data_IF_885591363195
#
_entry.id   IF_885591363195
#
_cell.length_a   1.000
_cell.length_b   1.000
_cell.length_c   1.000
_cell.angle_alpha   90.00
_cell.angle_beta   90.00
_cell.angle_gamma   90.00
#
_symmetry.space_group_name_H-M   'P 1'
#
loop_
_entity.id
_entity.type
_entity.pdbx_description
1 polymer ?
#
# COMPACT_ATOMS: atom_id res chain seq x y z
N UNK A 1 7.38 0.47 -11.17
CA UNK A 1 6.15 0.09 -11.16
C UNK A 1 5.96 -1.09 -11.10
N UNK A 2 5.23 -1.42 -9.61
CA UNK A 2 4.97 -2.51 -8.99
C UNK A 2 3.64 -3.61 -9.65
N UNK A 3 4.19 -4.83 -10.08
CA UNK A 3 2.70 -5.49 -10.27
C UNK A 3 2.82 -6.84 -9.04
N UNK A 4 1.74 -7.08 -8.59
CA UNK A 4 1.25 -8.11 -8.09
C UNK A 4 0.71 -9.51 -9.27
N UNK A 5 1.54 -10.62 -8.45
CA UNK A 5 0.82 -11.80 -8.69
C UNK A 5 -0.63 -12.18 -9.04
N UNK A 6 -1.33 -13.16 -9.23
CA UNK A 6 -2.75 -13.47 -8.67
C UNK A 6 -2.12 -14.21 -7.69
N UNK A 7 -1.47 -15.21 -7.53
CA UNK A 7 -1.30 -16.15 -6.58
C UNK A 7 -1.38 -15.27 -5.23
N UNK A 8 0.38 -14.25 -5.19
CA UNK A 8 -0.21 -13.12 -4.19
C UNK A 8 -1.34 -12.69 -3.69
N UNK A 9 -2.32 -11.92 -4.98
CA UNK A 9 -3.63 -11.27 -4.56
C UNK A 9 -4.57 -12.45 -3.39
N UNK A 10 -4.38 -13.91 -4.36
CA UNK A 10 -5.23 -14.96 -3.23
C UNK A 10 -4.57 -14.79 -1.86
N UNK A 11 -3.37 -14.76 -1.48
CA UNK A 11 -2.78 -14.71 -0.34
C UNK A 11 -3.50 -13.80 0.50
N UNK A 12 -2.95 -12.57 -0.18
CA UNK A 12 -3.77 -10.70 0.47
C UNK A 12 -5.02 -11.27 1.10
N UNK A 13 -5.89 -11.71 0.02
CA UNK A 13 -7.68 -11.88 -0.13
C UNK A 13 -7.64 -12.61 1.17
N UNK A 14 -7.01 -13.74 1.35
CA UNK A 14 -7.12 -14.82 2.69
C UNK A 14 -6.75 -13.67 4.14
N UNK A 15 -5.89 -12.93 4.34
CA UNK A 15 -5.13 -12.25 5.04
C UNK A 15 -6.27 -10.95 5.12
N UNK A 16 -6.88 -10.64 4.23
CA UNK A 16 -7.82 -9.46 4.55
C UNK A 16 -8.73 -9.52 4.53
N UNK A 17 -9.49 -11.21 4.86
CA UNK A 17 -10.73 -11.35 4.50
C UNK A 17 -11.73 -10.70 5.56
N UNK A 18 -11.01 -9.99 6.16
CA UNK A 18 -11.67 -8.96 7.45
C UNK A 18 -12.40 -7.58 7.10
N UNK A 19 -11.55 -7.35 5.97
CA UNK A 19 -11.11 -5.55 5.77
C UNK A 19 -11.83 -5.54 3.99
N UNK A 20 -13.06 -5.21 3.94
CA UNK A 20 -13.51 -5.31 2.87
C UNK A 20 -12.99 -4.07 1.75
N UNK A 21 -12.60 -3.16 2.47
CA UNK A 21 -11.91 -1.99 1.66
C UNK A 21 -10.32 -2.78 0.96
N UNK A 22 -9.84 -3.28 1.73
CA UNK A 22 -8.68 -4.39 1.62
C UNK A 22 -8.89 -5.12 0.29
N UNK A 23 -10.74 -5.64 0.52
CA UNK A 23 -10.80 -7.00 -0.75
C UNK A 23 -10.97 -6.62 -2.32
N UNK A 24 -11.93 -5.41 -2.31
CA UNK A 24 -12.25 -4.35 -3.44
C UNK A 24 -10.73 -3.30 -3.85
N UNK A 25 -9.86 -3.24 -3.21
CA UNK A 25 -8.93 -2.62 -3.78
C UNK A 25 -7.77 -4.05 -4.67
N UNK A 26 -7.85 -5.01 -4.22
CA UNK A 26 -7.20 -6.21 -4.49
C UNK A 26 -7.85 -6.69 -5.48
N UNK A 27 -9.10 -6.41 -5.67
CA UNK A 27 -9.83 -7.01 -7.11
C UNK A 27 -9.93 -5.81 -8.00
N UNK A 28 -9.51 -4.51 -7.52
CA UNK A 28 -8.96 -3.68 -8.78
C UNK A 28 -7.84 -3.90 -9.11
N UNK A 29 -7.05 -4.55 -8.23
CA UNK A 29 -5.25 -4.56 -8.61
C UNK A 29 -5.39 -5.74 -9.65
N UNK A 30 -6.52 -7.35 -9.27
CA UNK A 30 -6.30 -8.71 -10.45
C UNK A 30 -7.09 -7.75 -11.56
N UNK A 31 -7.96 -7.11 -11.23
CA UNK A 31 -8.36 -6.48 -12.87
C UNK A 31 -7.32 -5.83 -13.79
N UNK A 32 -6.50 -5.04 -12.87
CA UNK A 32 -5.39 -4.17 -13.75
C UNK A 32 -4.09 -5.40 -13.85
N UNK A 33 -4.29 -6.50 -14.40
CA UNK A 33 -2.90 -7.42 -14.14
C UNK A 33 -2.24 -7.36 -12.66
N UNK A 34 -2.64 -7.12 -11.42
CA UNK A 34 -1.78 -6.58 -10.67
C UNK A 34 -0.86 -5.49 -10.61
N UNK A 35 -1.07 -4.51 -11.83
CA UNK A 35 -0.83 -2.98 -11.67
C UNK A 35 -0.99 -2.36 -10.18
N UNK A 36 -0.26 -2.11 -9.83
CA UNK A 36 -0.49 -1.25 -8.28
C UNK A 36 -0.85 0.34 -8.52
N UNK A 37 0.05 0.48 -9.42
CA UNK A 37 0.11 2.17 -10.04
C UNK A 37 -1.28 2.90 -10.20
N UNK A 38 -1.95 1.45 -11.59
CA UNK A 38 -2.59 2.17 -12.03
C UNK A 38 -3.98 1.63 -10.66
N UNK A 39 -3.92 0.52 -9.80
CA UNK A 39 -4.94 0.78 -9.14
C UNK A 39 -5.16 1.83 -8.48
N UNK A 40 -4.15 2.31 -7.71
CA UNK A 40 -4.25 3.07 -6.41
C UNK A 40 -4.74 4.52 -7.57
N UNK A 41 -4.14 5.37 -8.83
CA UNK A 41 -5.00 6.12 -9.26
C UNK A 41 -6.43 5.96 -9.55
N UNK A 42 -6.97 4.70 -9.98
CA UNK A 42 -8.30 4.37 -10.19
C UNK A 42 -9.11 4.52 -8.69
N UNK A 43 -8.44 3.89 -7.19
CA UNK A 43 -8.73 3.94 -6.03
C UNK A 43 -9.18 5.29 -5.75
N UNK A 44 -7.81 5.84 -5.96
CA UNK A 44 -7.71 7.68 -5.51
C UNK A 44 -8.84 8.36 -6.63
N UNK A 45 -9.65 8.22 -7.34
CA UNK A 45 -10.40 9.07 -8.10
C UNK A 45 -11.85 8.27 -7.45
N UNK A 46 -12.37 6.95 -7.63
CA UNK A 46 -13.30 6.36 -6.78
C UNK A 46 -13.95 7.03 -5.64
N UNK A 47 -12.35 6.97 -4.76
CA UNK A 47 -12.64 7.52 -3.37
C UNK A 47 -12.92 9.52 -3.65
N UNK A 48 -12.37 10.00 -4.49
CA UNK A 48 -12.24 11.73 -5.02
C UNK A 48 -11.35 12.55 -3.98
N UNK A 49 -10.20 11.08 -4.06
CA UNK A 49 -8.86 11.75 -3.60
C UNK A 49 -8.22 12.15 -5.14
N UNK A 50 -8.15 13.60 -4.90
CA UNK A 50 -7.38 14.02 -6.00
C UNK A 50 -5.93 14.70 -5.09
N UNK A 51 -4.91 14.15 -5.36
CA UNK A 51 -3.68 14.62 -5.62
C UNK A 51 -3.05 15.50 -6.88
N UNK A 52 -2.79 16.99 -6.31
CA UNK A 52 -2.04 17.80 -7.00
C UNK A 52 -1.98 17.20 -8.36
N UNK A 53 -2.81 17.43 -10.05
CA UNK A 53 -2.70 16.75 -10.98
C UNK A 53 -1.39 16.35 -11.71
N UNK A 54 -0.37 16.50 -10.94
CA UNK A 54 1.03 16.27 -12.09
C UNK A 54 1.45 15.33 -11.53
N UNK A 55 1.21 14.67 -9.79
CA UNK A 55 1.96 13.40 -9.21
C UNK A 55 1.61 12.17 -9.24
N UNK A 56 2.50 11.36 -9.38
CA UNK A 56 2.48 10.15 -9.00
C UNK A 56 1.61 9.78 -7.65
N UNK A 57 0.29 9.52 -7.29
CA UNK A 57 -0.98 9.16 -6.42
C UNK A 57 0.12 7.98 -5.68
N UNK A 58 0.53 6.85 -6.44
CA UNK A 58 1.18 6.03 -5.38
C UNK A 58 1.99 6.43 -5.04
N UNK A 59 3.25 7.16 -5.37
CA UNK A 59 4.50 7.76 -4.88
C UNK A 59 4.37 8.49 -3.83
N UNK A 60 3.76 9.74 -4.23
CA UNK A 60 2.93 10.81 -2.90
C UNK A 60 2.48 9.56 -1.67
N UNK A 61 1.59 8.73 -1.49
CA UNK A 61 1.45 7.85 -1.02
C UNK A 61 2.40 7.31 -0.18
N UNK A 62 3.23 6.64 -0.81
CA UNK A 62 4.19 6.06 -0.35
C UNK A 62 5.46 7.32 0.03
N UNK A 63 5.32 7.81 0.23
CA UNK A 63 6.22 8.96 0.58
C UNK A 63 6.11 9.30 2.46
N UNK A 64 4.34 9.55 2.21
CA UNK A 64 3.84 10.09 3.39
C UNK A 64 3.37 8.74 4.35
N UNK A 65 3.59 7.37 3.63
CA UNK A 65 3.19 6.68 4.40
C UNK A 65 4.76 5.88 5.05
N UNK A 66 5.92 5.97 4.35
CA UNK A 66 7.02 5.97 4.91
C UNK A 66 7.08 6.23 6.76
N UNK A 67 6.49 7.62 6.84
CA UNK A 67 6.89 8.20 8.28
C UNK A 67 6.16 7.32 9.30
N UNK A 68 5.27 6.04 8.88
CA UNK A 68 4.16 5.33 9.56
C UNK A 68 4.69 4.29 9.59
N UNK A 69 5.34 3.31 8.07
CA UNK A 69 5.56 2.16 8.15
C UNK A 69 6.81 1.92 8.25
N UNK A 70 7.43 3.11 8.36
CA UNK A 70 9.01 2.98 8.70
C UNK A 70 9.52 2.85 10.68
N UNK A 71 8.23 2.95 11.17
CA UNK A 71 8.40 3.10 13.01
C UNK A 71 8.36 1.61 13.09
N UNK A 72 8.95 1.20 14.34
CA UNK A 72 9.55 0.18 14.37
C UNK A 72 8.35 -1.20 14.43
N UNK A 73 7.61 -0.46 15.20
CA UNK A 73 6.05 -1.12 15.16
C UNK A 73 5.43 -2.02 13.74
N UNK A 74 5.36 -1.33 13.34
CA UNK A 74 4.62 -1.53 11.60
C UNK A 74 5.92 -1.80 10.75
N UNK A 75 7.03 -1.91 11.19
CA UNK A 75 7.99 -2.37 10.12
C UNK A 75 8.15 -3.99 10.75
N UNK A 76 8.27 -4.27 11.98
CA UNK A 76 8.23 -5.82 12.19
C UNK A 76 6.69 -6.46 12.02
N UNK A 77 5.51 -6.00 12.19
CA UNK A 77 4.67 -6.87 11.78
C UNK A 77 4.70 -6.67 10.38
N UNK A 78 5.22 -6.13 9.69
CA UNK A 78 5.10 -6.02 7.83
C UNK A 78 6.57 -7.03 7.46
N UNK A 79 7.43 -7.48 8.47
CA UNK A 79 8.11 -7.95 7.71
C UNK A 79 8.12 -9.19 8.67
N UNK A 80 6.97 -9.77 9.15
CA UNK A 80 6.50 -10.53 10.33
C UNK A 80 5.30 -11.36 8.85
N UNK A 81 5.15 -10.44 7.99
CA UNK A 81 3.72 -10.73 6.95
C UNK A 81 2.30 -9.92 7.18
N UNK A 82 2.43 -9.14 8.43
CA UNK A 82 0.99 -9.01 9.24
C UNK A 82 0.76 -8.17 8.54
N UNK A 83 0.17 -8.02 7.14
CA UNK A 83 -0.17 -6.34 6.45
C UNK A 83 -1.40 -6.22 7.03
N UNK A 84 -2.59 -6.42 7.60
CA UNK A 84 -3.54 -5.75 7.74
C UNK A 84 -3.80 -4.89 9.24
N UNK A 85 -2.69 -5.37 10.19
CA UNK A 85 -2.35 -4.56 11.16
C UNK A 85 -1.76 -2.82 10.56
N UNK A 86 -1.43 -2.86 9.97
CA UNK A 86 -0.92 -1.80 9.20
C UNK A 86 -1.49 -0.57 8.39
N UNK A 87 -2.86 -1.30 8.08
CA UNK A 87 -3.93 -0.91 7.14
C UNK A 87 -4.49 0.20 7.29
N UNK A 88 -4.97 0.30 8.88
CA UNK A 88 -5.96 1.10 9.45
C UNK A 88 -5.04 2.30 10.00
N UNK A 89 -3.85 2.41 11.09
CA UNK A 89 -3.29 3.16 11.08
C UNK A 89 -3.00 4.34 10.27
N UNK A 90 -2.25 3.62 9.10
CA UNK A 90 -1.88 4.48 7.62
C UNK A 90 -2.85 5.13 7.11
N UNK A 91 -4.33 4.65 6.94
CA UNK A 91 -5.09 5.16 6.36
C UNK A 91 -5.74 6.66 7.24
N UNK A 92 -5.52 6.30 8.54
CA UNK A 92 -6.20 7.48 9.56
C UNK A 92 -5.09 8.44 9.68
N UNK A 93 -3.39 8.08 9.11
CA UNK A 93 -2.22 9.11 9.70
C UNK A 93 -2.06 9.96 8.34
N UNK A 94 -2.22 9.00 7.43
CA UNK A 94 -1.86 9.50 5.90
C UNK A 94 -3.45 10.17 5.48
N UNK A 95 -4.65 10.36 6.09
CA UNK A 95 -5.47 10.31 5.62
C UNK A 95 -6.49 9.83 4.48
N UNK A 96 -5.76 9.05 3.86
CA UNK A 96 -6.45 8.27 2.62
C UNK A 96 -7.24 7.11 2.91
N UNK A 97 -8.02 6.80 2.41
CA UNK A 97 -9.18 5.79 1.97
C UNK A 97 -8.04 4.36 2.37
N UNK A 98 -8.88 3.25 3.08
CA UNK A 98 -8.65 2.48 3.38
C UNK A 98 -8.16 1.23 2.55
N UNK A 99 -8.83 1.18 0.88
CA UNK A 99 -8.26 1.29 -0.44
C UNK A 99 -6.45 1.41 -0.65
N UNK A 100 -6.73 2.84 -0.81
CA UNK A 100 -5.03 3.20 -0.91
C UNK A 100 -3.97 2.94 0.00
N UNK A 101 -4.29 2.52 1.41
CA UNK A 101 -3.61 2.62 2.27
C UNK A 101 -3.39 0.50 2.21
N UNK A 102 -4.17 -0.09 1.76
CA UNK A 102 -4.00 -1.76 1.75
C UNK A 102 -3.21 -1.82 0.33
N UNK A 103 -2.98 -1.20 -0.69
CA UNK A 103 -2.53 -1.01 -1.99
C UNK A 103 -0.80 -0.66 -1.59
N UNK A 104 -0.33 0.56 -0.91
CA UNK A 104 0.43 0.73 -0.09
C UNK A 104 1.21 -0.37 0.38
N UNK A 105 -0.09 -0.77 2.00
CA UNK A 105 1.06 -1.74 2.50
C UNK A 105 1.82 -3.17 1.82
N UNK A 106 0.70 -3.54 1.04
CA UNK A 106 1.17 -4.41 -0.08
C UNK A 106 2.32 -4.06 -1.09
N UNK A 107 2.54 -2.81 -1.46
CA UNK A 107 3.95 -2.74 -1.92
C UNK A 107 4.91 -2.60 -1.55
N UNK A 108 4.63 -2.24 0.22
CA UNK A 108 5.88 -1.78 1.44
C UNK A 108 6.15 -3.51 1.38
N UNK A 109 5.61 -4.27 1.69
CA UNK A 109 5.50 -5.26 1.71
C UNK A 109 6.28 -6.48 0.57
N UNK A 110 5.64 -5.95 -0.51
CA UNK A 110 6.59 -7.13 -1.49
C UNK A 110 7.65 -6.19 -2.47
N UNK A 111 7.91 -5.00 -1.85
CA UNK A 111 9.55 -4.73 -2.09
C UNK A 111 10.56 -5.22 -1.07
N UNK A 112 10.07 -5.00 -0.05
CA UNK A 112 10.88 -5.90 1.34
C UNK A 112 10.62 -4.62 2.22
N UNK A 113 10.24 -4.94 3.79
CA UNK A 113 10.01 -3.19 4.40
C UNK A 113 11.28 -2.98 4.55
N UNK A 114 12.12 -3.25 4.81
CA UNK A 114 13.48 -2.94 4.37
C UNK A 114 13.73 -2.21 3.62
N UNK A 115 13.78 -2.28 2.49
CA UNK A 115 14.03 -1.85 1.06
C UNK A 115 13.09 -0.36 1.21
N UNK A 116 12.04 -0.57 1.41
CA UNK A 116 10.64 0.75 1.49
C UNK A 116 11.22 1.62 2.03
N UNK A 117 11.89 1.08 3.71
CA UNK A 117 12.41 2.33 4.87
C UNK A 117 13.77 2.50 4.17
N UNK A 118 14.48 2.20 3.29
CA UNK A 118 15.99 2.56 3.21
C UNK A 118 15.69 4.20 2.58
N UNK A 119 15.85 4.80 3.67
CA UNK A 119 16.69 6.18 3.46
C UNK A 119 17.54 6.44 1.95
N UNK A 120 17.92 7.10 1.29
CA UNK A 120 19.04 7.11 0.42
C UNK A 120 19.98 7.55 1.25
N UNK A 121 20.79 6.89 1.45
CA UNK A 121 22.00 7.37 2.43
C UNK A 121 22.14 8.63 1.95
N UNK A 122 22.18 9.32 3.01
CA UNK A 122 22.71 10.83 3.20
C UNK A 122 24.22 9.80 3.22
N UNK A 123 24.84 10.48 2.05
CA UNK A 123 26.83 9.99 2.10
C UNK A 123 26.74 10.90 3.18
N UNK A 124 27.90 9.92 4.32
CA UNK A 124 28.56 10.61 5.39
C UNK A 124 29.74 11.48 4.99
#
# INVERSE_FOLDING_TARGET
MLTVTPEEISQFRSQLADNQNALDALDLIEQRNGNLDTAAKILAIRAGYEPSRKSDILNDLLEKSRKIICQEEFRDELAAGIIPLVIEPLAMSVAIPPGLASVVAIYAFKIGVKKFCQVPDSES
#
